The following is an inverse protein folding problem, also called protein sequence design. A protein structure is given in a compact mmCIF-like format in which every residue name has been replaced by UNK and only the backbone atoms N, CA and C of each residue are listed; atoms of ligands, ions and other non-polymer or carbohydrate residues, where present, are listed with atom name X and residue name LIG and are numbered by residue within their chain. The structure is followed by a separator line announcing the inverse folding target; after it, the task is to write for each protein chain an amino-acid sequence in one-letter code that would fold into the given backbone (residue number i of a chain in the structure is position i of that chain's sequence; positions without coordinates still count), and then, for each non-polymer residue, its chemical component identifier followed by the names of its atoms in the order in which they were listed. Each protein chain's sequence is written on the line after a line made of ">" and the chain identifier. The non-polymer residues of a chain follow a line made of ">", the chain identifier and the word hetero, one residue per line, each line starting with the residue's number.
data_IF_651262881224
#
_entry.id   IF_651262881224
#
_cell.length_a   1.000
_cell.length_b   1.000
_cell.length_c   1.000
_cell.angle_alpha   90.00
_cell.angle_beta   90.00
_cell.angle_gamma   90.00
#
_symmetry.space_group_name_H-M   'P 1'
#
loop_
_entity.id
_entity.type
_entity.pdbx_description
1 polymer ?
#
# COMPACT_ATOMS: atom_id res chain seq x y z
N UNK A 1 -53.21 -39.07 -8.93
CA UNK A 1 -51.77 -39.62 -8.64
C UNK A 1 -51.40 -38.20 -8.41
N UNK A 2 -51.38 -37.39 -7.84
CA UNK A 2 -50.91 -36.38 -7.39
C UNK A 2 -49.18 -36.36 -6.85
N UNK A 3 -47.99 -35.85 -7.50
CA UNK A 3 -46.74 -36.46 -7.52
C UNK A 3 -46.24 -35.70 -6.27
N UNK A 4 -45.51 -36.87 -5.63
CA UNK A 4 -44.36 -35.89 -4.29
C UNK A 4 -43.87 -35.19 -3.99
N UNK A 5 -43.52 -34.67 -5.32
CA UNK A 5 -42.24 -33.41 -5.56
C UNK A 5 -43.50 -32.41 -4.70
N UNK A 6 -45.00 -32.22 -4.85
CA UNK A 6 -45.46 -30.57 -4.52
C UNK A 6 -45.64 -30.46 -2.75
N UNK A 7 -46.02 -31.71 -2.28
CA UNK A 7 -46.47 -32.24 -0.97
C UNK A 7 -44.67 -31.84 0.19
N UNK A 8 -43.76 -31.76 -0.97
CA UNK A 8 -42.34 -31.22 -0.09
C UNK A 8 -41.76 -30.10 -0.41
N UNK A 9 -42.75 -29.55 -1.47
CA UNK A 9 -42.76 -27.80 -1.36
C UNK A 9 -43.65 -27.21 -0.29
N UNK A 10 -44.92 -27.76 0.17
CA UNK A 10 -45.70 -27.08 0.94
C UNK A 10 -45.03 -27.18 2.41
N UNK A 11 -44.30 -28.10 2.62
CA UNK A 11 -43.24 -28.64 3.92
C UNK A 11 -42.73 -27.13 4.33
N UNK A 12 -42.04 -27.18 2.98
CA UNK A 12 -40.96 -26.22 2.79
C UNK A 12 -41.38 -24.80 3.60
N UNK A 13 -42.14 -23.89 2.70
CA UNK A 13 -42.73 -23.06 3.10
C UNK A 13 -43.65 -22.67 4.03
N UNK A 14 -44.08 -23.94 5.05
CA UNK A 14 -45.10 -23.79 6.21
C UNK A 14 -43.53 -23.91 7.27
N UNK A 15 -42.34 -24.14 6.97
CA UNK A 15 -41.35 -23.99 8.09
C UNK A 15 -40.71 -22.43 8.25
N UNK A 16 -41.07 -21.80 6.81
CA UNK A 16 -40.21 -20.45 6.66
C UNK A 16 -41.27 -19.42 7.19
N UNK A 17 -42.31 -19.83 7.78
CA UNK A 17 -43.39 -19.22 8.53
C UNK A 17 -43.86 -19.05 9.71
N UNK A 18 -42.97 -20.07 10.67
CA UNK A 18 -43.07 -20.27 11.51
C UNK A 18 -42.42 -19.21 12.65
N UNK A 19 -43.12 -18.28 13.71
CA UNK A 19 -42.95 -17.68 13.92
C UNK A 19 -41.62 -17.50 15.05
N UNK A 20 -40.53 -16.84 15.13
CA UNK A 20 -39.53 -17.21 15.42
C UNK A 20 -39.74 -16.97 17.13
N UNK A 21 -39.67 -17.50 17.86
CA UNK A 21 -39.49 -17.79 19.27
C UNK A 21 -38.25 -16.68 19.95
N UNK A 22 -38.56 -15.86 20.60
CA UNK A 22 -37.33 -15.27 21.31
C UNK A 22 -36.68 -16.20 22.15
N UNK A 23 -35.56 -16.01 22.10
CA UNK A 23 -34.82 -16.78 22.73
C UNK A 23 -35.10 -16.32 24.45
N UNK A 24 -34.66 -17.09 25.29
CA UNK A 24 -35.60 -16.92 26.28
C UNK A 24 -33.91 -16.74 27.02
N UNK A 25 -33.59 -15.44 27.43
CA UNK A 25 -32.57 -15.29 28.02
C UNK A 25 -32.36 -15.98 29.61
N UNK A 26 -31.49 -17.30 29.44
CA UNK A 26 -30.87 -18.15 30.65
C UNK A 26 -30.38 -17.14 31.52
N UNK A 27 -30.59 -16.93 33.17
CA UNK A 27 -30.01 -16.27 33.97
C UNK A 27 -28.42 -16.73 33.61
N UNK A 28 -27.72 -15.80 33.88
CA UNK A 28 -25.71 -16.26 34.22
C UNK A 28 -25.82 -16.80 35.00
N UNK A 29 -25.50 -18.16 35.27
CA UNK A 29 -25.39 -19.14 36.05
C UNK A 29 -23.73 -18.08 36.92
N UNK A 30 -23.80 -18.13 37.98
CA UNK A 30 -22.83 -17.42 39.10
C UNK A 30 -21.76 -18.64 38.73
N UNK A 31 -20.50 -17.91 38.46
CA UNK A 31 -19.48 -18.82 38.38
C UNK A 31 -19.14 -18.80 39.70
N UNK A 32 -18.28 -19.74 39.93
CA UNK A 32 -17.91 -20.11 41.42
C UNK A 32 -16.46 -19.68 41.14
N UNK A 33 -15.91 -18.58 41.87
CA UNK A 33 -14.67 -17.67 41.85
C UNK A 33 -13.73 -18.62 42.31
N UNK A 34 -13.20 -20.04 41.54
CA UNK A 34 -11.96 -20.69 41.92
C UNK A 34 -10.72 -19.38 42.74
N UNK A 35 -10.28 -19.57 43.50
CA UNK A 35 -8.75 -18.96 44.21
C UNK A 35 -7.93 -18.81 43.29
N UNK A 36 -7.02 -17.75 42.38
CA UNK A 36 -5.84 -17.79 41.78
C UNK A 36 -4.77 -18.77 42.50
N UNK A 37 -3.83 -19.62 41.91
CA UNK A 37 -2.94 -19.54 42.99
C UNK A 37 -1.80 -18.78 42.91
N UNK A 38 -1.86 -18.30 44.35
CA UNK A 38 -0.64 -17.30 44.27
C UNK A 38 0.79 -17.76 43.64
N UNK A 39 1.08 -16.47 42.95
CA UNK A 39 2.12 -16.88 42.40
C UNK A 39 3.07 -15.51 42.59
N UNK A 40 4.15 -16.07 43.56
CA UNK A 40 5.46 -15.54 44.23
C UNK A 40 6.29 -15.24 43.03
N UNK A 41 6.69 -13.95 43.09
CA UNK A 41 7.75 -13.47 43.09
C UNK A 41 8.28 -13.93 41.50
N UNK A 42 8.22 -12.56 40.71
CA UNK A 42 9.08 -12.38 40.01
C UNK A 42 9.20 -11.18 39.59
N UNK A 43 10.14 -10.29 40.12
CA UNK A 43 10.46 -9.04 41.04
C UNK A 43 11.00 -8.45 39.17
N UNK A 44 10.51 -7.91 38.43
CA UNK A 44 10.14 -6.92 37.70
C UNK A 44 10.04 -5.49 38.07
N UNK A 45 10.93 -5.17 38.67
CA UNK A 45 10.86 -3.45 38.56
C UNK A 45 9.94 -3.20 38.01
N UNK A 46 8.58 -2.74 38.30
CA UNK A 46 8.34 -1.48 37.28
C UNK A 46 9.22 -0.18 37.42
N UNK A 47 9.22 0.09 36.45
CA UNK A 47 10.32 1.25 35.83
C UNK A 47 9.35 2.04 35.38
N UNK A 48 9.02 2.81 37.03
CA UNK A 48 8.39 4.00 36.41
C UNK A 48 8.28 4.69 35.01
N UNK A 49 6.41 4.41 34.15
CA UNK A 49 6.75 5.02 33.25
C UNK A 49 7.01 6.47 33.25
N UNK A 50 7.36 7.43 33.92
CA UNK A 50 8.00 8.84 34.08
C UNK A 50 9.57 8.20 33.54
N UNK A 51 10.26 7.43 33.79
CA UNK A 51 11.28 7.79 33.72
C UNK A 51 11.57 7.35 32.11
N UNK A 52 11.01 6.05 31.47
CA UNK A 52 11.12 5.62 30.27
C UNK A 52 10.79 7.56 29.42
N UNK A 53 9.68 8.41 29.63
CA UNK A 53 9.31 8.94 28.88
C UNK A 53 10.73 10.76 29.10
N UNK A 54 11.42 10.78 30.01
CA UNK A 54 12.57 11.29 30.36
C UNK A 54 13.57 10.94 29.25
N UNK A 55 14.01 9.33 29.14
CA UNK A 55 14.81 8.90 28.18
C UNK A 55 14.78 9.08 27.02
N UNK A 56 13.10 8.95 26.70
CA UNK A 56 13.01 9.38 25.21
C UNK A 56 13.01 10.79 25.14
N UNK A 57 12.49 11.45 26.09
CA UNK A 57 12.79 12.62 25.47
C UNK A 57 14.19 13.50 25.26
N UNK A 58 15.11 12.76 26.30
CA UNK A 58 16.20 13.40 26.11
C UNK A 58 17.45 12.49 24.75
N UNK A 59 16.90 11.40 24.98
CA UNK A 59 17.38 10.94 23.33
C UNK A 59 17.45 11.64 22.41
N UNK A 60 15.79 12.26 22.07
CA UNK A 60 15.04 12.68 20.59
C UNK A 60 15.93 14.34 21.33
N UNK A 61 16.31 14.59 21.92
CA UNK A 61 16.66 16.30 21.95
C UNK A 61 18.03 16.36 21.84
N UNK A 62 18.58 15.01 22.40
CA UNK A 62 20.32 14.82 21.74
C UNK A 62 20.31 14.68 20.11
N UNK A 63 19.26 13.78 19.57
CA UNK A 63 18.70 13.64 17.97
C UNK A 63 18.54 14.72 17.52
N UNK A 64 18.01 15.90 18.07
CA UNK A 64 16.98 17.27 17.65
C UNK A 64 17.52 17.66 16.42
N UNK A 65 19.36 17.76 16.26
CA UNK A 65 19.94 18.50 15.43
C UNK A 65 20.31 17.58 14.38
N UNK A 66 20.07 16.22 14.72
CA UNK A 66 20.04 15.21 12.84
C UNK A 66 18.69 15.87 12.28
N UNK A 67 17.68 15.79 13.15
CA UNK A 67 16.14 15.99 12.21
C UNK A 67 15.94 16.76 11.51
N UNK A 68 16.43 17.98 11.36
CA UNK A 68 16.79 19.35 10.43
C UNK A 68 17.22 18.03 8.69
N UNK A 69 17.87 17.34 8.68
CA UNK A 69 18.19 16.68 7.40
C UNK A 69 17.58 15.26 7.41
N UNK A 70 16.60 15.02 7.81
CA UNK A 70 15.66 14.06 7.92
C UNK A 70 16.83 12.49 8.43
N UNK A 71 16.38 11.21 8.06
CA UNK A 71 16.67 9.88 8.22
C UNK A 71 17.34 9.59 6.52
N UNK A 72 18.61 9.39 6.93
CA UNK A 72 18.72 8.67 5.36
C UNK A 72 18.40 7.35 5.15
N UNK A 73 18.25 7.45 3.85
CA UNK A 73 17.80 5.85 3.10
C UNK A 73 19.03 4.82 3.94
N UNK A 74 19.67 4.76 3.89
CA UNK A 74 20.76 3.89 4.87
C UNK A 74 20.61 3.77 6.26
N UNK A 75 20.10 4.41 6.82
CA UNK A 75 19.42 4.31 8.19
C UNK A 75 17.97 3.56 7.79
N UNK A 76 17.42 3.76 6.70
CA UNK A 76 16.73 2.81 6.70
C UNK A 76 16.57 1.02 6.57
N UNK A 77 17.95 1.01 5.50
CA UNK A 77 18.39 -0.49 5.31
C UNK A 77 18.83 -0.95 6.61
N UNK A 78 19.52 -0.21 7.27
CA UNK A 78 19.95 -0.89 8.74
C UNK A 78 19.01 -1.55 9.82
N UNK A 79 17.74 -0.94 9.30
CA UNK A 79 16.75 -0.71 10.23
C UNK A 79 15.97 -2.13 9.78
N UNK A 80 16.12 -2.32 8.87
CA UNK A 80 15.43 -3.67 8.28
C UNK A 80 16.25 -4.60 8.38
N UNK A 81 17.73 -4.54 7.85
CA UNK A 81 18.64 -5.56 8.23
C UNK A 81 18.44 -6.08 9.72
N UNK A 82 18.51 -5.04 10.54
CA UNK A 82 18.73 -5.14 12.57
C UNK A 82 17.61 -5.83 12.76
N UNK A 83 16.33 -6.11 11.64
CA UNK A 83 15.49 -6.67 12.74
C UNK A 83 14.91 -7.85 11.67
N UNK A 84 15.24 -9.04 11.83
CA UNK A 84 14.72 -10.54 11.37
C UNK A 84 13.41 -10.35 11.19
N UNK A 85 12.20 -9.98 11.97
CA UNK A 85 11.11 -9.85 11.72
C UNK A 85 10.68 -8.28 10.39
N UNK A 86 11.18 -7.26 10.78
CA UNK A 86 10.85 -6.34 9.45
C UNK A 86 11.82 -7.12 7.67
N UNK A 87 12.66 -7.27 7.82
CA UNK A 87 13.27 -8.18 6.93
C UNK A 87 12.96 -8.91 6.25
N UNK A 88 12.18 -10.34 7.60
CA UNK A 88 11.19 -11.78 6.47
C UNK A 88 10.11 -11.03 5.86
N UNK A 89 9.42 -10.18 6.38
CA UNK A 89 8.16 -8.83 6.04
C UNK A 89 8.31 -8.79 5.01
N UNK A 90 9.71 -7.84 4.64
CA UNK A 90 10.11 -6.87 3.23
C UNK A 90 9.72 -7.86 2.66
N UNK A 91 10.82 -8.96 2.13
CA UNK A 91 11.02 -10.12 1.68
C UNK A 91 9.85 -10.52 1.24
N UNK A 92 8.94 -11.08 2.42
CA UNK A 92 7.77 -11.62 2.04
C UNK A 92 6.59 -11.08 0.96
N UNK A 93 6.56 -9.61 1.53
CA UNK A 93 5.88 -8.77 1.04
C UNK A 93 6.30 -8.43 -0.65
N UNK A 94 7.50 -8.65 -1.14
CA UNK A 94 8.07 -8.59 -2.26
C UNK A 94 7.49 -9.73 -3.37
N UNK A 95 8.37 -10.98 -3.05
CA UNK A 95 8.01 -12.11 -3.05
C UNK A 95 6.19 -12.26 -3.35
N UNK A 96 5.19 -11.72 -2.63
CA UNK A 96 3.99 -12.06 -2.63
C UNK A 96 3.35 -10.75 -3.62
N UNK A 97 4.09 -9.30 -3.98
CA UNK A 97 3.71 -9.21 -4.97
C UNK A 97 3.85 -8.98 -6.46
N UNK A 98 5.32 -10.01 -6.49
CA UNK A 98 5.53 -10.33 -8.06
C UNK A 98 4.69 -11.40 -8.02
N UNK A 99 4.22 -12.36 -7.47
CA UNK A 99 3.72 -13.64 -7.37
C UNK A 99 2.36 -13.31 -8.14
N UNK A 100 1.85 -12.42 -7.38
CA UNK A 100 0.21 -12.12 -7.60
C UNK A 100 -0.10 -11.12 -9.20
N UNK A 101 1.42 -10.34 -9.48
CA UNK A 101 1.77 -9.60 -11.05
C UNK A 101 1.58 -10.60 -11.98
N UNK A 102 2.39 -11.76 -11.91
CA UNK A 102 2.86 -12.60 -12.87
C UNK A 102 1.60 -13.45 -13.08
N UNK A 103 0.77 -13.61 -12.00
CA UNK A 103 -0.58 -14.73 -12.21
C UNK A 103 -1.52 -14.01 -12.61
N UNK A 104 -1.75 -12.21 -12.24
CA UNK A 104 -2.54 -11.35 -12.58
C UNK A 104 -1.96 -10.78 -14.45
N UNK A 105 -0.81 -11.05 -14.35
CA UNK A 105 -0.37 -10.65 -16.08
C UNK A 105 -0.84 -12.04 -16.95
N UNK A 106 -0.47 -13.12 -16.78
CA UNK A 106 -1.05 -14.06 -17.50
C UNK A 106 -2.46 -13.87 -17.53
N UNK A 107 -3.44 -13.71 -17.00
CA UNK A 107 -5.18 -13.37 -16.87
C UNK A 107 -5.17 -12.72 -17.85
N UNK A 108 -4.84 -11.54 -17.62
CA UNK A 108 -5.33 -10.30 -18.36
C UNK A 108 -4.91 -10.71 -20.00
N UNK A 109 -3.22 -10.77 -20.02
CA UNK A 109 -3.12 -11.13 -21.55
C UNK A 109 -4.13 -12.24 -22.28
N UNK A 110 -3.95 -13.73 -21.22
CA UNK A 110 -5.16 -14.65 -21.85
C UNK A 110 -6.38 -14.52 -22.38
N UNK A 111 -6.83 -13.38 -21.80
CA UNK A 111 -8.33 -12.79 -21.82
C UNK A 111 -8.16 -12.12 -22.77
N UNK A 112 -7.62 -11.04 -22.99
CA UNK A 112 -7.62 -10.15 -24.05
C UNK A 112 -7.26 -10.60 -25.21
N UNK A 113 -6.19 -11.77 -25.48
CA UNK A 113 -5.76 -12.41 -26.77
C UNK A 113 -6.93 -13.75 -27.10
N UNK A 114 -7.80 -14.11 -26.03
CA UNK A 114 -8.94 -15.25 -26.21
C UNK A 114 -9.83 -14.19 -27.05
N UNK A 115 -9.85 -13.10 -26.85
CA UNK A 115 -10.96 -12.26 -27.41
C UNK A 115 -10.52 -11.25 -28.79
N UNK A 116 -9.89 -11.66 -28.78
CA UNK A 116 -8.90 -10.53 -30.08
C UNK A 116 -7.92 -11.61 -31.14
N UNK A 117 -8.28 -12.83 -30.98
CA UNK A 117 -7.05 -13.59 -32.16
C UNK A 117 -7.89 -13.81 -33.05
N UNK A 118 -9.43 -13.87 -33.24
CA UNK A 118 -10.26 -13.94 -34.51
C UNK A 118 -10.38 -13.03 -35.30
N UNK A 119 -10.18 -11.61 -35.19
CA UNK A 119 -9.62 -10.33 -36.11
C UNK A 119 -8.78 -10.29 -36.85
N UNK A 120 -7.29 -11.16 -35.93
CA UNK A 120 -5.73 -11.07 -36.35
C UNK A 120 -5.97 -12.93 -37.86
N UNK A 121 -6.64 -13.40 -37.86
CA UNK A 121 -6.99 -14.60 -38.03
C UNK A 121 -7.22 -14.64 -39.66
N UNK A 122 -7.65 -13.46 -40.31
CA UNK A 122 -8.24 -13.55 -41.54
C UNK A 122 -7.38 -12.42 -42.36
N UNK A 123 -6.79 -13.13 -43.26
CA UNK A 123 -5.82 -12.36 -45.02
C UNK A 123 -6.20 -12.00 -45.85
N UNK A 124 -5.54 -10.86 -46.31
CA UNK A 124 -5.95 -10.01 -46.68
C UNK A 124 -6.43 -10.73 -48.33
N UNK A 125 -7.37 -11.37 -49.06
CA UNK A 125 -7.62 -11.75 -49.97
C UNK A 125 -8.11 -10.47 -51.28
N UNK A 126 -6.56 -10.73 -51.59
CA UNK A 126 -6.31 -9.99 -52.78
C UNK A 126 -4.83 -10.20 -53.18
N UNK A 127 -4.46 -10.21 -54.95
CA UNK A 127 -3.66 -10.40 -55.58
C UNK A 127 -3.02 -8.52 -56.17
N UNK A 128 -1.59 -8.10 -56.35
CA UNK A 128 -1.55 -6.98 -56.28
C UNK A 128 -0.52 -6.36 -55.09
N UNK A 129 -0.16 -4.87 -55.55
CA UNK A 129 0.58 -4.09 -55.21
C UNK A 129 0.13 -3.38 -53.93
N UNK A 130 -1.40 -3.27 -53.59
CA UNK A 130 -2.11 -2.92 -52.51
C UNK A 130 -2.23 -4.05 -51.68
N UNK A 131 -2.68 -5.16 -51.86
CA UNK A 131 -2.54 -6.38 -51.06
C UNK A 131 -0.94 -6.48 -50.09
N UNK A 132 0.13 -6.24 -51.24
CA UNK A 132 1.27 -6.39 -50.48
C UNK A 132 0.99 -5.49 -49.39
N UNK A 133 1.02 -4.46 -49.40
CA UNK A 133 1.08 -3.02 -48.82
C UNK A 133 -0.21 -3.23 -47.48
N UNK A 134 -1.14 -3.92 -47.57
CA UNK A 134 -2.26 -4.17 -46.50
C UNK A 134 -1.59 -5.51 -45.80
N UNK A 135 -0.88 -6.36 -46.48
CA UNK A 135 0.23 -7.33 -45.31
C UNK A 135 0.59 -6.81 -44.81
N UNK A 136 1.61 -6.26 -45.15
CA UNK A 136 2.58 -5.31 -44.05
C UNK A 136 2.30 -4.53 -43.00
N UNK A 137 1.12 -3.99 -43.28
CA UNK A 137 0.32 -2.80 -42.40
C UNK A 137 -0.77 -3.91 -41.05
N UNK A 138 -1.01 -4.66 -41.50
CA UNK A 138 -1.68 -5.89 -40.74
C UNK A 138 -0.53 -6.68 -39.88
N UNK A 139 0.99 -7.47 -40.58
CA UNK A 139 1.70 -7.93 -39.75
C UNK A 139 2.30 -6.52 -38.79
N UNK A 140 2.26 -5.56 -39.07
CA UNK A 140 2.80 -4.19 -38.14
C UNK A 140 2.10 -4.17 -37.23
N UNK A 141 0.24 -3.75 -37.53
CA UNK A 141 -0.75 -3.65 -36.44
C UNK A 141 -0.54 -4.54 -35.83
N UNK A 142 -0.53 -6.09 -35.88
CA UNK A 142 -0.46 -7.26 -35.07
C UNK A 142 0.68 -7.02 -34.00
N UNK A 143 1.62 -6.59 -34.32
CA UNK A 143 2.85 -6.63 -33.73
C UNK A 143 2.79 -5.57 -33.00
N UNK A 144 2.20 -4.26 -33.04
CA UNK A 144 2.43 -3.17 -32.22
C UNK A 144 0.89 -3.49 -31.21
N UNK A 145 -0.40 -4.09 -31.71
CA UNK A 145 -1.29 -4.69 -31.04
C UNK A 145 -0.91 -5.82 -29.54
N UNK A 146 -0.35 -6.80 -30.04
CA UNK A 146 0.51 -7.40 -29.12
C UNK A 146 1.76 -6.80 -28.08
N UNK A 147 2.16 -5.77 -28.46
CA UNK A 147 3.03 -5.06 -27.92
C UNK A 147 2.21 -4.51 -27.05
N UNK A 148 1.38 -3.44 -27.10
CA UNK A 148 0.42 -2.97 -26.56
C UNK A 148 -1.11 -3.69 -25.11
N UNK A 149 -1.06 -4.39 -25.70
CA UNK A 149 -1.54 -5.42 -25.10
C UNK A 149 -0.65 -5.98 -23.81
N UNK A 150 0.38 -6.75 -24.00
CA UNK A 150 1.59 -6.97 -23.31
C UNK A 150 1.67 -5.52 -21.97
N UNK A 151 2.12 -4.95 -22.55
CA UNK A 151 2.47 -3.38 -21.81
C UNK A 151 1.16 -3.04 -21.06
N UNK A 152 0.09 -2.74 -21.37
CA UNK A 152 -1.47 -2.57 -20.59
C UNK A 152 -1.41 -3.77 -19.42
N UNK A 153 -1.45 -5.12 -19.99
CA UNK A 153 -1.73 -6.43 -19.36
C UNK A 153 -0.54 -6.27 -18.24
N UNK A 154 0.63 -6.09 -18.30
CA UNK A 154 1.67 -5.58 -17.32
C UNK A 154 1.17 -4.25 -16.36
N UNK A 155 0.90 -3.08 -16.68
CA UNK A 155 0.63 -2.33 -15.83
C UNK A 155 -0.69 -2.36 -15.10
N UNK A 156 -1.97 -3.03 -15.40
CA UNK A 156 -3.24 -2.97 -14.84
C UNK A 156 -3.23 -4.23 -13.67
N UNK A 157 -1.87 -5.41 -14.08
CA UNK A 157 -1.80 -6.57 -13.31
C UNK A 157 -0.92 -5.61 -12.11
N UNK A 158 0.22 -4.85 -12.58
CA UNK A 158 0.76 -4.16 -11.28
C UNK A 158 0.07 -3.69 -10.07
N UNK A 159 -0.83 -2.66 -10.86
CA UNK A 159 -1.68 -1.36 -10.28
C UNK A 159 -2.45 -2.06 -9.20
N UNK A 160 -3.18 -3.53 -9.75
CA UNK A 160 -4.03 -4.78 -9.10
C UNK A 160 -3.45 -5.06 -7.79
N UNK A 161 -2.17 -5.76 -8.12
CA UNK A 161 -1.52 -6.15 -7.51
C UNK A 161 -0.94 -5.59 -6.23
N UNK A 162 -0.64 -4.15 -6.51
CA UNK A 162 -0.17 -2.99 -5.39
C UNK A 162 -1.49 -2.82 -4.35
N UNK A 163 -2.76 -2.73 -5.15
CA UNK A 163 -3.52 -2.18 -3.94
C UNK A 163 -3.86 -3.33 -3.03
N UNK A 164 -3.63 -4.38 -3.65
CA UNK A 164 -3.94 -5.87 -2.97
C UNK A 164 -2.65 -6.12 -1.80
N UNK A 165 -1.67 -5.71 -2.23
CA UNK A 165 -0.58 -5.62 -1.31
C UNK A 165 -0.38 -4.54 -0.59
N UNK A 166 -1.26 -3.54 -0.57
CA UNK A 166 -1.08 -2.42 0.22
C UNK A 166 -1.01 -2.67 1.88
N UNK A 167 -2.24 -3.56 2.14
CA UNK A 167 -2.54 -3.63 3.67
C UNK A 167 -1.04 -4.02 4.40
N UNK A 168 -0.28 -4.92 3.80
CA UNK A 168 0.96 -5.57 4.04
C UNK A 168 2.17 -4.66 3.85
N UNK A 169 2.07 -3.13 3.18
CA UNK A 169 2.65 -2.30 3.52
C UNK A 169 2.42 -1.34 4.61
N UNK A 170 1.63 -1.32 5.05
CA UNK A 170 0.88 -0.40 6.07
C UNK A 170 1.42 -1.40 7.48
N UNK A 171 1.27 -2.51 7.36
CA UNK A 171 2.07 -3.61 8.45
C UNK A 171 3.59 -3.14 8.70
N UNK A 172 4.37 -3.33 7.14
CA UNK A 172 5.64 -2.86 7.23
C UNK A 172 5.89 -1.50 7.76
N UNK A 173 4.98 -0.38 7.70
CA UNK A 173 5.07 0.64 8.03
C UNK A 173 5.29 0.84 10.13
N UNK A 174 4.19 -0.21 10.58
CA UNK A 174 3.64 -0.14 11.92
C UNK A 174 4.73 -0.58 12.44
N UNK A 175 5.22 -1.82 12.42
CA UNK A 175 6.71 -2.68 12.66
C UNK A 175 7.94 -1.26 12.62
N UNK A 176 8.07 -0.68 11.60
CA UNK A 176 8.75 0.21 11.29
C UNK A 176 9.18 1.07 12.73
N UNK A 177 7.74 2.13 12.79
CA UNK A 177 7.45 2.63 13.59
C UNK A 177 7.42 2.26 14.59
N UNK A 178 7.04 1.39 14.94
CA UNK A 178 7.37 0.81 16.54
C UNK A 178 8.95 0.40 16.88
N UNK A 179 9.50 -0.18 15.80
CA UNK A 179 10.94 -0.74 16.18
C UNK A 179 11.80 0.87 16.14
N UNK A 180 11.41 1.73 15.70
CA UNK A 180 12.42 2.92 15.60
C UNK A 180 11.93 3.82 16.79
N UNK A 181 11.01 3.66 17.53
CA UNK A 181 10.57 4.55 18.95
C UNK A 181 10.63 3.79 19.74
N UNK A 182 10.91 2.38 19.76
CA UNK A 182 11.43 1.59 21.05
C UNK A 182 9.86 1.06 21.51
N UNK A 183 8.68 1.35 20.97
CA UNK A 183 7.33 0.79 21.55
C UNK A 183 7.27 -1.01 21.29
N UNK A 184 6.71 -1.44 22.32
CA UNK A 184 6.48 -3.22 22.06
C UNK A 184 5.52 -3.31 21.24
N UNK A 185 5.59 -4.70 20.66
CA UNK A 185 5.14 -4.65 19.45
C UNK A 185 3.63 -5.34 19.65
N UNK A 186 3.17 -4.88 20.55
CA UNK A 186 2.13 -5.69 21.34
C UNK A 186 0.52 -5.82 20.60
N UNK A 187 0.10 -4.86 19.36
CA UNK A 187 -1.16 -4.50 19.40
C UNK A 187 -0.92 -4.42 17.74
N UNK A 188 0.33 -5.05 17.14
CA UNK A 188 0.33 -5.32 15.90
C UNK A 188 -0.46 -6.75 14.66
N UNK A 189 -2.22 -6.45 15.47
CA UNK A 189 -2.84 -7.96 14.62
C UNK A 189 -3.64 -7.12 13.20
N UNK A 190 -3.02 -7.71 12.59
CA UNK A 190 -4.13 -7.26 10.99
C UNK A 190 -5.28 -7.74 11.43
N UNK A 191 -6.11 -6.61 11.03
CA UNK A 191 -7.71 -6.53 11.50
C UNK A 191 -8.41 -6.61 10.07
N UNK A 192 -9.45 -7.63 9.78
CA UNK A 192 -10.08 -7.62 8.51
C UNK A 192 -10.80 -6.40 7.94
N UNK A 193 -11.38 -5.59 9.11
CA UNK A 193 -12.18 -4.30 8.61
C UNK A 193 -10.77 -3.61 8.46
N UNK A 194 -9.83 -3.60 8.96
CA UNK A 194 -8.74 -2.51 8.85
C UNK A 194 -7.56 -3.22 7.37
N UNK A 195 -7.76 -4.17 6.49
CA UNK A 195 -7.34 -4.44 5.54
C UNK A 195 -8.43 -3.79 4.58
N UNK A 196 -9.82 -4.19 4.96
CA UNK A 196 -10.89 -3.51 3.69
C UNK A 196 -10.43 -1.77 3.63
N UNK A 197 -10.19 -0.98 4.38
CA UNK A 197 -9.99 0.39 4.60
C UNK A 197 -8.97 0.72 3.90
N UNK A 198 -7.73 -0.29 4.37
CA UNK A 198 -6.53 0.05 3.59
C UNK A 198 -6.70 -0.07 2.05
N UNK A 199 -7.28 -1.03 1.36
CA UNK A 199 -7.45 -1.02 0.13
C UNK A 199 -8.42 -0.16 -0.47
N UNK A 200 -9.11 0.10 0.47
CA UNK A 200 -9.94 1.52 -0.40
C UNK A 200 -9.33 2.45 0.01
N UNK A 201 -8.54 2.47 0.57
CA UNK A 201 -7.02 4.10 1.20
C UNK A 201 -6.53 3.93 -0.46
N UNK A 202 -5.91 2.61 -0.45
CA UNK A 202 -5.00 2.72 -1.66
C UNK A 202 -5.73 2.63 -3.27
N UNK A 203 -7.09 2.14 -2.87
CA UNK A 203 -7.49 2.77 -4.30
C UNK A 203 -7.73 3.99 -4.56
N UNK A 204 -8.09 5.23 -3.48
CA UNK A 204 -7.85 6.56 -4.02
C UNK A 204 -6.62 7.20 -4.04
N UNK A 205 -5.59 6.88 -3.38
CA UNK A 205 -3.91 7.04 -3.96
C UNK A 205 -4.00 7.02 -5.30
N UNK A 206 -4.25 5.28 -5.38
CA UNK A 206 -3.83 5.03 -6.81
C UNK A 206 -5.04 5.89 -8.10
N UNK A 207 -5.92 5.78 -7.56
CA UNK A 207 -6.58 6.67 -8.75
C UNK A 207 -6.36 8.12 -8.81
N UNK A 208 -5.73 8.86 -7.77
CA UNK A 208 -5.63 10.18 -7.33
C UNK A 208 -3.87 10.22 -8.82
N UNK A 209 -3.04 9.29 -8.21
CA UNK A 209 -1.77 9.51 -9.04
C UNK A 209 -1.86 8.36 -10.69
N UNK A 210 -2.75 7.87 -10.81
CA UNK A 210 -2.99 7.92 -12.41
C UNK A 210 -3.49 9.41 -12.79
N UNK A 211 -4.22 10.03 -12.03
CA UNK A 211 -4.99 11.48 -12.71
C UNK A 211 -3.44 11.80 -12.99
N UNK A 212 -3.35 12.12 -11.96
CA UNK A 212 -1.75 13.25 -11.83
C UNK A 212 -0.77 12.23 -12.80
N UNK A 213 -0.55 11.38 -13.09
CA UNK A 213 0.13 10.59 -14.22
C UNK A 213 -0.16 11.03 -15.30
N UNK A 214 -1.51 11.20 -15.40
CA UNK A 214 -2.07 11.58 -17.28
C UNK A 214 -1.67 13.15 -17.26
N UNK A 215 -1.93 13.64 -16.33
CA UNK A 215 -1.44 14.87 -16.73
C UNK A 215 0.04 15.43 -16.82
N UNK A 216 0.76 14.83 -16.10
CA UNK A 216 2.31 14.61 -15.99
C UNK A 216 2.75 14.19 -17.70
N UNK A 217 2.23 13.44 -18.21
CA UNK A 217 1.95 13.22 -19.55
C UNK A 217 1.67 13.96 -20.55
N UNK A 218 0.47 14.60 -20.22
CA UNK A 218 0.49 15.58 -21.16
C UNK A 218 1.29 17.19 -21.07
N UNK A 219 1.65 17.11 -19.89
CA UNK A 219 2.33 18.29 -19.95
C UNK A 219 4.04 17.71 -20.47
N UNK A 220 4.44 16.30 -20.09
CA UNK A 220 5.54 16.23 -21.23
C UNK A 220 5.50 16.47 -22.60
N UNK A 221 4.62 16.89 -23.29
CA UNK A 221 4.89 17.76 -24.90
C UNK A 221 5.01 18.64 -24.93
N UNK A 222 4.94 19.64 -23.78
CA UNK A 222 5.95 20.50 -23.84
C UNK A 222 7.20 21.16 -23.58
N UNK A 223 8.19 21.38 -24.82
CA UNK A 223 9.03 21.44 -24.37
C UNK A 223 9.61 22.34 -23.24
N UNK A 224 10.94 21.68 -22.77
CA UNK A 224 11.28 22.43 -21.43
C UNK A 224 10.72 22.65 -20.02
N UNK A 225 9.51 23.63 -20.27
CA UNK A 225 8.59 23.73 -19.35
C UNK A 225 8.26 22.58 -18.91
N UNK A 226 7.08 21.92 -19.92
CA UNK A 226 6.86 20.68 -19.43
C UNK A 226 7.30 19.53 -19.04
N UNK A 227 8.20 19.45 -19.37
CA UNK A 227 9.44 18.65 -18.58
C UNK A 227 9.77 18.78 -17.50
N UNK A 228 9.90 19.82 -16.83
CA UNK A 228 10.11 20.62 -15.39
C UNK A 228 8.78 20.15 -15.05
N UNK A 229 7.73 20.44 -15.01
CA UNK A 229 6.41 20.15 -14.46
C UNK A 229 6.14 19.14 -14.50
N UNK A 230 6.32 18.06 -15.22
CA UNK A 230 6.25 16.36 -15.24
C UNK A 230 6.90 16.13 -14.42
N UNK A 231 8.05 16.60 -14.02
CA UNK A 231 9.59 15.77 -13.03
C UNK A 231 8.91 16.24 -11.45
N UNK A 232 8.12 17.59 -11.06
CA UNK A 232 7.60 18.04 -9.92
C UNK A 232 6.52 17.33 -9.73
N UNK A 233 5.34 16.85 -10.78
CA UNK A 233 4.66 16.14 -10.74
C UNK A 233 4.59 14.47 -10.39
N UNK A 234 6.03 14.39 -10.62
CA UNK A 234 6.57 12.50 -10.15
C UNK A 234 6.88 12.66 -8.82
N UNK A 235 7.47 13.82 -8.53
CA UNK A 235 7.90 13.54 -7.73
C UNK A 235 6.65 13.90 -6.46
N UNK A 236 5.78 14.53 -6.73
CA UNK A 236 4.55 14.83 -5.76
C UNK A 236 3.64 13.29 -5.77
N UNK A 237 3.83 12.85 -7.08
CA UNK A 237 3.18 11.19 -6.79
C UNK A 237 3.97 10.41 -6.05
N UNK A 238 4.95 9.97 -6.32
CA UNK A 238 6.06 9.09 -5.28
C UNK A 238 6.02 9.43 -3.66
N UNK A 239 5.40 10.66 -3.75
CA UNK A 239 5.30 11.32 -2.03
C UNK A 239 4.07 11.04 -1.57
N UNK A 240 3.17 11.01 -2.60
CA UNK A 240 1.73 10.34 -2.49
C UNK A 240 1.69 9.29 -2.27
N UNK A 241 2.55 8.04 -3.07
CA UNK A 241 2.49 6.56 -2.58
C UNK A 241 3.30 6.59 -1.88
N UNK A 242 4.45 6.84 -1.35
CA UNK A 242 5.32 6.21 -0.30
C UNK A 242 5.25 6.65 0.71
N UNK A 243 4.14 8.16 1.27
CA UNK A 243 3.79 8.57 2.25
C UNK A 243 2.32 7.77 3.05
N UNK A 244 1.26 7.45 2.01
CA UNK A 244 0.55 6.47 1.87
C UNK A 244 0.01 5.93 3.09
N UNK A 245 1.27 5.02 3.34
CA UNK A 245 0.74 3.73 4.28
C UNK A 245 1.33 4.19 6.03
N UNK A 246 2.35 5.32 6.44
CA UNK A 246 1.93 5.30 7.63
C UNK A 246 0.80 6.15 7.82
N UNK A 247 0.56 7.47 6.71
CA UNK A 247 -0.85 8.28 6.73
C UNK A 247 -1.92 7.28 6.71
N UNK A 248 -2.36 6.42 6.07
CA UNK A 248 -3.89 5.48 5.47
C UNK A 248 -4.09 4.89 7.41
N UNK A 249 -3.13 4.60 8.17
CA UNK A 249 -3.07 4.12 9.63
C UNK A 249 -4.03 5.31 10.31
N UNK A 250 -3.64 5.98 10.15
CA UNK A 250 -3.87 7.99 10.75
C UNK A 250 -5.17 7.64 10.05
N UNK A 251 -5.87 7.28 9.03
CA UNK A 251 -7.06 7.78 8.54
C UNK A 251 -6.86 9.03 8.00
N UNK A 252 -6.04 9.61 7.24
CA UNK A 252 -5.58 10.91 6.40
C UNK A 252 -6.16 10.78 5.21
N UNK A 253 -7.09 12.01 5.18
CA UNK A 253 -7.49 12.36 4.05
C UNK A 253 -7.10 12.57 2.63
N UNK A 254 -7.07 12.67 1.54
CA UNK A 254 -5.95 12.86 0.81
C UNK A 254 -5.90 13.94 0.50
N UNK A 255 -6.71 15.22 0.74
CA UNK A 255 -6.54 16.27 0.87
C UNK A 255 -5.10 16.71 2.21
N UNK A 256 -5.61 16.19 3.29
CA UNK A 256 -4.38 16.42 4.66
C UNK A 256 -3.10 15.41 4.06
N UNK A 257 -3.36 14.57 3.37
CA UNK A 257 -2.00 14.34 2.86
C UNK A 257 -1.16 15.18 1.52
N UNK A 258 -1.83 15.31 0.94
CA UNK A 258 -1.37 16.33 -0.07
C UNK A 258 -0.89 17.74 0.58
N UNK A 259 -1.46 18.68 0.98
CA UNK A 259 -1.38 19.60 1.99
C UNK A 259 0.21 19.33 2.88
N UNK A 260 -0.16 17.89 3.35
CA UNK A 260 1.11 17.65 4.29
C UNK A 260 2.36 17.56 3.69
N UNK A 261 2.50 17.26 2.72
CA UNK A 261 3.63 17.19 1.38
C UNK A 261 4.15 18.40 1.25
N UNK A 262 3.10 19.53 0.61
CA UNK A 262 3.51 20.71 0.35
C UNK A 262 4.04 21.66 1.51
N UNK A 263 3.13 21.37 3.10
CA UNK A 263 4.39 22.44 4.21
C UNK A 263 5.40 21.26 4.35
N UNK A 264 5.81 20.27 4.26
CA UNK A 264 7.21 19.37 4.47
C UNK A 264 8.06 19.80 3.35
N UNK A 265 8.48 20.36 1.94
CA UNK A 265 9.01 20.26 1.19
C UNK A 265 10.41 19.26 1.21
N UNK A 266 11.11 20.07 2.08
CA UNK A 266 12.63 19.40 2.13
C UNK A 266 12.45 17.93 2.81
N UNK A 267 11.58 17.27 4.05
CA UNK A 267 11.45 15.88 4.05
C UNK A 267 11.12 15.31 3.00
N UNK A 268 9.86 15.50 2.09
CA UNK A 268 9.33 15.35 1.11
C UNK A 268 10.43 15.00 -0.09
N UNK A 269 11.07 15.88 -0.72
CA UNK A 269 11.87 15.63 -1.62
C UNK A 269 12.96 14.43 -0.97
N UNK A 270 13.35 15.27 0.53
CA UNK A 270 14.76 13.89 0.59
C UNK A 270 14.35 12.89 0.64
N UNK A 271 12.88 12.01 0.78
CA UNK A 271 12.62 11.05 1.36
C UNK A 271 12.11 10.18 -0.06
N UNK A 272 11.52 11.29 -1.44
CA UNK A 272 11.21 11.15 -2.93
C UNK A 272 12.09 10.82 -3.83
N UNK A 273 13.37 11.90 -3.80
CA UNK A 273 14.10 12.05 -4.75
C UNK A 273 14.62 10.71 -5.49
N UNK A 274 14.95 10.00 -4.43
CA UNK A 274 16.11 8.23 -5.02
C UNK A 274 14.75 7.64 -5.79
N UNK A 275 13.52 7.50 -5.17
CA UNK A 275 12.70 6.65 -5.89
C UNK A 275 12.06 7.07 -7.32
N UNK A 276 11.92 8.10 -7.50
CA UNK A 276 11.82 9.39 -8.43
C UNK A 276 13.04 9.15 -9.45
N UNK A 277 14.01 9.34 -8.99
CA UNK A 277 15.60 9.29 -10.33
C UNK A 277 15.26 7.44 -10.52
N UNK A 278 15.17 6.82 -10.08
CA UNK A 278 15.26 5.33 -10.11
C UNK A 278 13.77 5.20 -11.23
N UNK A 279 12.81 5.66 -10.93
CA UNK A 279 11.72 6.07 -11.88
C UNK A 279 11.86 6.01 -13.25
N UNK A 280 13.09 7.06 -13.68
CA UNK A 280 13.46 7.89 -15.00
C UNK A 280 14.42 6.54 -16.00
N UNK A 281 14.47 5.61 -15.31
CA UNK A 281 14.97 4.35 -15.96
C UNK A 281 13.99 3.22 -16.11
N UNK A 282 13.60 3.23 -17.70
CA UNK A 282 12.32 2.86 -18.37
C UNK A 282 12.53 1.06 -17.85
N UNK A 283 13.83 0.12 -18.31
CA UNK A 283 13.83 -0.80 -18.37
C UNK A 283 13.77 -1.23 -17.11
N UNK A 284 14.69 -0.82 -15.99
CA UNK A 284 15.10 -0.88 -14.65
C UNK A 284 14.01 -0.60 -13.70
N UNK A 285 13.75 0.65 -14.06
CA UNK A 285 12.60 1.26 -13.06
C UNK A 285 12.01 -0.22 -12.17
N UNK A 286 10.77 -1.08 -12.45
CA UNK A 286 10.18 -2.03 -12.79
C UNK A 286 10.63 -2.60 -11.42
N UNK A 287 11.60 -3.41 -11.19
CA UNK A 287 12.38 -4.44 -10.76
C UNK A 287 13.01 -3.64 -9.91
N UNK A 288 13.84 -2.71 -10.17
CA UNK A 288 14.62 -1.98 -8.76
C UNK A 288 13.07 -1.05 -7.80
N UNK A 289 12.30 -0.75 -8.24
CA UNK A 289 11.39 0.18 -7.68
C UNK A 289 10.63 -1.55 -6.80
N UNK A 290 10.28 -2.29 -7.34
CA UNK A 290 9.72 -3.84 -6.90
C UNK A 290 10.61 -4.36 -5.31
N UNK A 291 12.17 -4.00 -5.94
CA UNK A 291 12.72 -4.61 -4.58
C UNK A 291 13.24 -3.42 -3.74
N UNK A 292 13.04 -2.39 -3.58
CA UNK A 292 13.59 -1.20 -3.19
C UNK A 292 12.55 -0.33 -2.18
N UNK A 293 10.93 -0.87 -2.77
CA UNK A 293 10.10 -0.26 -2.08
C UNK A 293 9.62 -0.43 -0.88
N UNK A 294 10.12 -1.63 -0.10
CA UNK A 294 9.95 -1.81 1.68
C UNK A 294 10.53 -0.98 1.79
N UNK A 295 12.38 -0.39 1.15
CA UNK A 295 12.93 0.23 2.08
C UNK A 295 12.52 2.11 2.06
N UNK A 296 12.09 2.23 0.92
CA UNK A 296 11.00 3.59 0.62
C UNK A 296 10.33 3.92 1.49
N UNK A 297 9.27 2.49 2.15
CA UNK A 297 8.12 2.59 2.81
C UNK A 297 8.62 2.96 4.11
N UNK A 298 9.78 2.17 4.71
CA UNK A 298 10.43 2.51 6.00
C UNK A 298 10.53 3.43 6.06
N UNK A 299 11.43 4.18 5.22
CA UNK A 299 12.39 5.67 4.85
C UNK A 299 11.31 6.52 5.37
N UNK A 300 10.61 6.46 4.53
CA UNK A 300 9.06 7.57 4.79
C UNK A 300 8.30 7.14 6.33
N UNK A 301 7.97 6.61 6.47
CA UNK A 301 7.51 6.06 8.11
C UNK A 301 8.70 6.46 8.82
N UNK A 302 9.80 6.64 8.71
CA UNK A 302 10.66 7.37 10.04
C UNK A 302 10.61 8.76 9.68
N UNK A 303 10.37 9.07 8.86
CA UNK A 303 10.68 10.52 8.63
C UNK A 303 9.74 11.21 8.74
N UNK A 304 8.41 10.47 8.37
CA UNK A 304 7.12 11.00 8.52
C UNK A 304 6.94 11.31 10.06
N UNK A 305 6.66 10.12 10.54
CA UNK A 305 6.68 9.79 12.24
C UNK A 305 7.86 10.99 13.07
N UNK A 306 8.80 10.82 12.70
CA UNK A 306 9.86 12.33 13.90
C UNK A 306 9.20 13.72 13.31
N UNK A 307 8.85 14.27 12.10
CA UNK A 307 8.10 15.30 12.03
C UNK A 307 7.03 15.37 12.80
N UNK A 308 6.24 14.66 12.29
CA UNK A 308 5.05 14.73 13.41
C UNK A 308 5.28 14.67 14.87
N UNK A 309 5.97 13.85 15.45
CA UNK A 309 6.31 13.78 16.91
C UNK A 309 7.05 15.05 17.22
N UNK A 310 7.81 15.72 16.55
CA UNK A 310 8.71 16.52 16.96
C UNK A 310 7.58 17.84 16.78
N UNK A 311 6.55 17.95 15.78
CA UNK A 311 5.78 18.90 15.95
C UNK A 311 4.67 19.03 17.57
N UNK A 312 4.43 17.69 17.62
CA UNK A 312 3.73 17.22 18.70
C UNK A 312 4.41 18.30 20.27
N UNK A 313 5.71 17.85 20.11
CA UNK A 313 6.43 18.58 21.54
C UNK A 313 6.63 19.53 21.64
N UNK A 314 6.61 20.27 20.20
CA UNK A 314 6.77 22.09 20.24
C UNK A 314 4.85 22.55 20.71
N UNK A 315 3.78 21.70 20.47
CA UNK A 315 2.96 22.23 21.32
C UNK A 315 2.67 21.80 22.01
N UNK A 316 2.85 20.90 22.77
CA UNK A 316 3.04 20.74 24.40
C UNK A 316 4.13 21.55 24.86
N UNK A 317 5.26 21.92 24.48
CA UNK A 317 5.81 23.05 24.97
C UNK A 317 5.48 24.55 25.27
N UNK A 318 4.82 24.75 23.93
CA UNK A 318 4.30 26.16 23.91
C UNK A 318 2.81 26.02 24.76
N UNK A 319 2.29 24.92 25.34
CA UNK A 319 1.26 24.88 26.19
C UNK A 319 1.59 25.01 27.68
N UNK A 320 3.16 24.54 28.13
CA UNK A 320 3.10 24.61 29.64
C UNK A 320 3.87 26.02 29.59
N UNK A 321 4.19 27.39 28.72
CA UNK A 321 5.14 28.36 28.93
C UNK A 321 3.59 29.17 28.94
N UNK A 322 2.53 28.45 28.61
CA UNK A 322 1.08 29.78 28.16
C UNK A 322 0.96 29.77 29.57
#
# INVERSE_FOLDING_TARGET
>A
MKSASEESTEKLLQELHAPHKKPEMAKPKKTEVRPEPDSTENGKSEEKPESKKKQIFEFMKKNRFNMKNGISVFQAVKVICGSGKLFLSSIGVILFMILITIFLYYQFTSFIMVRTLDFWKVDPAGEGFFSAVYYYLKVFGSFLFRLTVKVLSFYFSFIFAYTVVSPLYSFISKIAEDLYFGRPNDDAEISVPGILEDIKQALKVTLATLTIGIIAFCMGFVPVVGQILAFILCLFMNGLLVFDFVTSRRRWSLVKKSKWLVTHPALTLGTVIIPTLISLLPVINIIFIAFLFPVFVVHATMNFSCAERSAELEREENIVES
#
